data_IF_465709871054
#
_entry.id   IF_465709871054
#
_cell.length_a   1.000
_cell.length_b   1.000
_cell.length_c   1.000
_cell.angle_alpha   90.00
_cell.angle_beta   90.00
_cell.angle_gamma   90.00
#
_symmetry.space_group_name_H-M   'P 1'
#
loop_
_entity.id
_entity.type
_entity.pdbx_description
1 polymer ?
#
# COMPACT_ATOMS: atom_id res chain seq x y z
N UNK A 1 -8.14 -33.78 16.38
CA UNK A 1 -6.80 -33.33 15.85
C UNK A 1 -6.24 -31.73 16.30
N UNK A 2 -5.85 -31.76 17.08
CA UNK A 2 -4.68 -30.61 17.90
C UNK A 2 -3.78 -30.00 17.67
N UNK A 3 -3.69 -28.97 16.71
CA UNK A 3 -2.10 -28.69 16.07
C UNK A 3 -1.63 -27.68 17.24
N UNK A 4 -0.84 -28.20 17.70
CA UNK A 4 -0.22 -27.52 18.58
C UNK A 4 1.08 -26.86 17.83
N UNK A 5 0.90 -25.39 18.14
CA UNK A 5 2.17 -24.11 17.45
C UNK A 5 2.70 -23.78 18.31
N UNK A 6 3.60 -24.61 18.72
CA UNK A 6 5.02 -23.97 19.75
C UNK A 6 6.32 -23.70 18.72
N UNK A 7 6.13 -22.86 17.86
CA UNK A 7 7.11 -22.30 17.40
C UNK A 7 7.77 -20.40 17.78
N UNK A 8 7.89 -20.98 19.60
CA UNK A 8 8.55 -19.34 20.03
C UNK A 8 10.14 -20.22 20.73
N UNK A 9 10.88 -19.91 19.50
CA UNK A 9 12.41 -19.86 20.04
C UNK A 9 13.42 -19.70 18.87
N UNK A 10 13.52 -18.84 18.28
CA UNK A 10 15.28 -18.32 17.96
C UNK A 10 14.99 -17.00 17.55
N UNK A 11 13.96 -15.86 18.31
CA UNK A 11 14.54 -14.60 18.26
C UNK A 11 15.83 -14.15 18.88
N UNK A 12 17.02 -14.02 18.32
CA UNK A 12 18.36 -13.86 18.61
C UNK A 12 18.60 -11.93 18.80
N UNK A 13 18.35 -11.54 19.73
CA UNK A 13 18.59 -10.30 19.36
C UNK A 13 20.02 -9.93 19.29
N UNK A 14 20.39 -9.06 18.07
CA UNK A 14 21.09 -8.37 17.43
C UNK A 14 21.92 -7.77 18.67
N UNK A 15 23.21 -7.73 18.70
CA UNK A 15 23.55 -6.51 20.11
C UNK A 15 23.84 -5.17 19.15
N UNK A 16 23.73 -4.04 20.12
CA UNK A 16 23.93 -2.96 19.20
C UNK A 16 25.62 -2.74 18.96
N UNK A 17 25.37 -2.27 17.99
CA UNK A 17 26.99 -1.77 17.59
C UNK A 17 27.21 -0.57 18.20
N UNK A 18 28.60 -0.55 18.45
CA UNK A 18 29.44 0.27 19.15
C UNK A 18 29.25 1.56 18.49
N UNK A 19 29.10 3.22 18.82
CA UNK A 19 29.16 4.15 17.70
C UNK A 19 30.43 4.68 17.74
N UNK A 20 31.00 4.56 16.60
CA UNK A 20 32.26 5.56 16.43
C UNK A 20 32.18 6.64 15.92
N UNK A 21 32.03 8.01 17.02
CA UNK A 21 32.03 9.02 16.60
C UNK A 21 33.28 9.41 15.91
N UNK A 22 32.96 10.38 14.83
CA UNK A 22 33.67 12.44 14.62
C UNK A 22 34.23 11.89 13.07
N UNK A 23 33.35 12.50 12.17
CA UNK A 23 33.93 13.06 10.84
C UNK A 23 32.91 14.48 10.73
N UNK A 24 33.36 14.88 9.89
CA UNK A 24 33.01 16.64 9.57
C UNK A 24 31.74 16.80 9.10
N UNK A 25 30.41 17.60 9.56
CA UNK A 25 29.44 18.56 9.46
C UNK A 25 29.78 18.85 7.98
N UNK A 26 28.83 18.14 7.10
CA UNK A 26 28.82 18.74 5.41
C UNK A 26 26.80 18.85 5.83
N UNK A 27 26.81 19.99 5.90
CA UNK A 27 25.48 20.72 5.53
C UNK A 27 25.30 20.15 4.11
N UNK A 28 24.17 19.40 3.82
CA UNK A 28 23.78 19.51 2.21
C UNK A 28 22.41 19.61 2.76
N UNK A 29 21.92 20.24 2.73
CA UNK A 29 20.41 20.39 2.59
C UNK A 29 20.12 19.76 1.32
N UNK A 30 19.29 18.67 0.96
CA UNK A 30 18.97 17.95 0.00
C UNK A 30 17.23 18.19 0.29
N UNK A 31 17.25 19.60 -0.38
CA UNK A 31 15.58 20.25 -0.55
C UNK A 31 14.60 19.00 -1.04
N UNK A 32 13.56 18.85 0.01
CA UNK A 32 13.09 17.90 -0.90
C UNK A 32 12.55 18.24 -2.09
N UNK A 33 12.43 17.84 -3.35
CA UNK A 33 11.86 18.29 -4.30
C UNK A 33 10.63 18.46 -4.51
N UNK A 34 9.84 19.46 -4.33
CA UNK A 34 8.22 19.62 -4.14
C UNK A 34 7.39 18.56 -4.84
N UNK A 35 6.98 17.60 -4.45
CA UNK A 35 6.21 16.76 -4.66
C UNK A 35 5.18 17.45 -5.31
N UNK A 36 5.30 16.97 -6.67
CA UNK A 36 3.18 17.33 -7.59
C UNK A 36 2.17 17.61 -6.87
N UNK A 37 1.67 18.40 -6.95
CA UNK A 37 0.30 18.73 -6.43
C UNK A 37 -0.50 18.27 -5.53
N UNK A 38 -0.22 18.29 -4.41
CA UNK A 38 -1.43 17.66 -3.49
C UNK A 38 -2.59 17.63 -3.60
N UNK A 39 -3.01 16.30 -4.30
CA UNK A 39 -4.09 16.05 -4.75
C UNK A 39 -5.40 15.95 -3.74
N UNK A 40 -6.69 16.50 -4.24
CA UNK A 40 -8.00 16.21 -3.17
C UNK A 40 -7.92 15.38 -2.47
N UNK A 41 -7.54 14.26 -2.69
CA UNK A 41 -7.23 12.94 -1.91
C UNK A 41 -6.39 12.52 -0.99
N UNK A 42 -5.69 13.99 -0.47
CA UNK A 42 -4.70 14.46 0.83
C UNK A 42 -5.58 15.03 1.33
N UNK A 43 -6.62 15.51 1.60
CA UNK A 43 -7.32 16.53 1.96
C UNK A 43 -8.27 15.36 3.45
N UNK A 44 -7.86 15.74 4.48
CA UNK A 44 -8.52 15.15 5.68
C UNK A 44 -7.60 14.34 6.32
N UNK A 45 -6.68 13.46 5.70
CA UNK A 45 -6.02 12.74 5.79
C UNK A 45 -5.02 13.59 7.48
N UNK A 46 -4.77 11.98 8.28
CA UNK A 46 -4.43 13.07 9.68
C UNK A 46 -2.81 12.98 9.26
N UNK A 47 -1.99 12.82 9.71
CA UNK A 47 0.19 13.14 9.27
C UNK A 47 0.67 11.71 9.14
N UNK A 48 -0.27 10.48 10.28
CA UNK A 48 0.66 9.06 9.71
C UNK A 48 -0.39 8.65 8.59
N UNK A 49 -1.10 8.95 8.33
CA UNK A 49 -2.50 8.43 7.20
C UNK A 49 -1.55 9.10 5.81
N UNK A 50 -1.59 10.49 6.52
CA UNK A 50 -0.56 11.02 4.91
C UNK A 50 0.70 10.30 4.37
N UNK A 51 1.52 10.06 5.38
CA UNK A 51 2.40 9.64 5.25
C UNK A 51 3.17 7.81 4.73
N UNK A 52 1.64 7.46 5.39
CA UNK A 52 0.95 6.10 4.73
C UNK A 52 0.84 6.18 3.10
N UNK A 53 0.13 6.93 2.94
CA UNK A 53 -0.21 7.10 0.97
C UNK A 53 1.25 7.36 0.66
N UNK A 54 1.84 8.49 0.80
CA UNK A 54 2.95 9.23 0.32
C UNK A 54 3.82 8.03 0.11
N UNK A 55 4.33 7.30 0.86
CA UNK A 55 5.22 5.86 1.04
C UNK A 55 5.35 4.97 -0.27
N UNK A 56 5.81 5.22 -1.22
CA UNK A 56 5.51 4.23 -2.64
C UNK A 56 6.63 2.85 -2.83
N UNK A 57 8.07 4.03 -2.06
CA UNK A 57 8.82 2.82 -2.62
C UNK A 57 9.10 1.78 -1.22
N UNK A 58 9.19 0.96 -1.64
CA UNK A 58 9.36 -0.72 -0.75
C UNK A 58 8.42 -1.32 -0.44
N UNK A 59 8.55 -1.91 0.74
CA UNK A 59 7.22 -2.66 1.70
C UNK A 59 6.75 -1.92 2.41
N UNK A 60 5.45 -1.55 2.42
CA UNK A 60 4.92 -0.60 3.79
C UNK A 60 4.11 -1.14 4.50
N UNK A 61 3.93 -1.51 6.12
CA UNK A 61 3.27 -1.80 6.43
C UNK A 61 2.49 -1.03 7.63
N UNK A 62 1.12 -0.69 7.71
CA UNK A 62 0.02 0.32 7.90
C UNK A 62 -0.68 -0.58 9.19
N UNK A 63 -0.03 -0.44 10.42
CA UNK A 63 -1.36 -1.18 11.46
C UNK A 63 -2.07 -0.14 12.46
N UNK A 64 -3.38 -0.75 12.10
CA UNK A 64 -4.34 0.11 11.90
C UNK A 64 -5.08 -0.40 13.11
N UNK A 65 -6.21 0.22 14.17
CA UNK A 65 -7.48 -0.42 14.75
C UNK A 65 -8.64 -0.38 14.31
N UNK A 66 -9.59 -0.83 14.80
CA UNK A 66 -10.81 -0.74 13.93
C UNK A 66 -11.44 0.83 13.93
N UNK A 67 -12.27 1.45 12.62
CA UNK A 67 -12.44 2.54 12.93
C UNK A 67 -11.66 3.64 12.34
N UNK A 68 -10.08 3.30 12.05
CA UNK A 68 -9.04 4.30 12.20
C UNK A 68 -9.19 5.07 10.76
N UNK A 69 -9.61 4.02 9.95
CA UNK A 69 -9.95 5.24 8.47
C UNK A 69 -8.49 4.07 7.41
N UNK A 70 -8.49 2.83 7.93
CA UNK A 70 -7.71 1.87 6.86
C UNK A 70 -8.18 1.91 5.55
N UNK A 71 -9.22 1.76 5.17
CA UNK A 71 -9.73 1.53 3.94
C UNK A 71 -9.42 3.04 3.03
N UNK A 72 -9.65 3.90 3.80
CA UNK A 72 -9.41 5.54 3.44
C UNK A 72 -8.25 5.42 2.94
N UNK A 73 -6.72 5.30 3.58
CA UNK A 73 -5.50 5.14 3.63
C UNK A 73 -5.46 4.48 2.40
N UNK A 74 -5.47 3.43 2.15
CA UNK A 74 -5.84 2.54 1.25
C UNK A 74 -6.26 3.19 -0.43
N UNK A 75 -7.64 3.36 -0.49
CA UNK A 75 -8.54 4.06 -1.45
C UNK A 75 -7.26 4.94 -1.51
N UNK A 76 -6.76 6.12 -0.70
CA UNK A 76 -5.93 7.36 -1.17
C UNK A 76 -4.88 7.25 -1.66
N UNK A 77 -3.82 5.99 -1.21
CA UNK A 77 -2.84 5.34 -2.15
C UNK A 77 -2.99 4.71 -3.15
N UNK A 78 -4.19 4.16 -4.08
CA UNK A 78 -4.36 3.94 -4.66
C UNK A 78 -4.48 5.41 -5.84
N UNK A 79 -5.20 6.10 -5.15
CA UNK A 79 -5.75 7.59 -6.11
C UNK A 79 -4.25 7.92 -6.01
N UNK A 80 -3.42 7.93 -5.29
CA UNK A 80 -1.90 8.62 -5.67
C UNK A 80 -1.23 7.94 -6.83
N UNK A 81 -1.04 6.62 -6.47
CA UNK A 81 -0.25 5.78 -7.29
C UNK A 81 -0.74 6.33 -8.90
N UNK A 82 -1.86 5.83 -9.02
CA UNK A 82 -2.55 6.65 -10.19
C UNK A 82 -2.41 8.19 -11.00
N UNK A 83 -3.35 8.87 -10.03
CA UNK A 83 -2.99 10.37 -10.50
C UNK A 83 -1.55 10.66 -10.90
N UNK A 84 -0.47 10.11 -9.94
CA UNK A 84 0.80 10.70 -10.71
C UNK A 84 1.76 9.56 -11.71
N UNK A 85 0.82 9.08 -12.17
CA UNK A 85 1.49 8.04 -13.21
C UNK A 85 2.19 7.13 -12.80
N UNK A 86 2.43 6.64 -11.57
CA UNK A 86 3.72 5.86 -11.21
C UNK A 86 3.59 4.29 -11.32
N UNK A 87 2.25 3.96 -11.43
CA UNK A 87 2.04 2.54 -12.16
C UNK A 87 0.69 2.65 -12.97
N UNK A 88 0.26 1.71 -14.01
CA UNK A 88 -0.87 1.46 -14.44
C UNK A 88 -1.90 1.01 -13.52
N UNK A 89 -2.94 1.12 -14.17
CA UNK A 89 -4.01 0.21 -13.47
C UNK A 89 -3.85 -1.34 -13.24
N UNK A 90 -3.75 -1.92 -14.55
CA UNK A 90 -2.79 -3.51 -14.97
C UNK A 90 -2.02 -3.54 -14.35
N UNK A 91 -1.16 -3.02 -13.86
CA UNK A 91 0.22 -3.53 -13.11
C UNK A 91 -0.05 -3.30 -11.38
N UNK A 92 -1.41 -2.90 -10.74
CA UNK A 92 -1.54 -2.62 -9.66
C UNK A 92 -2.49 -3.72 -9.31
N UNK A 93 -2.03 -4.57 -8.15
CA UNK A 93 -2.67 -6.04 -7.54
C UNK A 93 -3.35 -5.68 -6.42
N UNK A 94 -4.36 -5.29 -5.87
CA UNK A 94 -5.30 -4.93 -4.62
C UNK A 94 -6.36 -5.90 -4.62
N UNK A 95 -5.79 -6.68 -3.51
CA UNK A 95 -6.70 -7.48 -2.40
C UNK A 95 -7.61 -7.45 -1.31
N UNK A 96 -8.96 -8.07 -1.28
CA UNK A 96 -9.45 -8.01 -0.05
C UNK A 96 -9.98 -9.46 -0.14
N UNK A 97 -10.87 -9.36 1.21
CA UNK A 97 -11.53 -10.47 1.70
C UNK A 97 -13.23 -10.95 1.25
N UNK A 98 -13.60 -9.77 0.94
CA UNK A 98 -14.78 -9.35 0.56
C UNK A 98 -15.03 -8.83 -0.83
N UNK A 99 -15.99 -8.99 -1.62
CA UNK A 99 -16.71 -8.59 -2.94
C UNK A 99 -17.04 -7.18 -2.17
N UNK A 100 -18.19 -6.99 -1.14
CA UNK A 100 -18.26 -5.52 -0.84
C UNK A 100 -17.29 -4.71 -0.49
N UNK A 101 -16.20 -4.88 0.01
CA UNK A 101 -14.86 -4.31 0.36
C UNK A 101 -14.32 -4.09 -1.15
N UNK A 102 -14.42 -4.90 -1.98
CA UNK A 102 -13.84 -4.82 -3.35
C UNK A 102 -14.36 -3.79 -4.12
N UNK A 103 -15.64 -4.05 -4.00
CA UNK A 103 -16.63 -3.04 -4.90
C UNK A 103 -16.86 -1.34 -4.51
N UNK A 104 -16.68 -1.65 -3.14
CA UNK A 104 -16.15 -0.16 -2.32
C UNK A 104 -15.26 0.43 -2.36
N UNK A 105 -13.55 -0.16 -2.50
CA UNK A 105 -12.89 0.07 -2.73
C UNK A 105 -12.67 0.92 -4.45
N UNK A 106 -13.16 -0.01 -4.87
CA UNK A 106 -13.43 0.19 -6.63
C UNK A 106 -14.30 1.74 -6.69
N UNK A 107 -14.71 1.68 -6.23
CA UNK A 107 -16.12 3.44 -6.40
C UNK A 107 -15.33 4.22 -5.93
N UNK A 108 -14.41 4.14 -4.57
CA UNK A 108 -14.39 5.39 -3.75
C UNK A 108 -13.09 5.81 -4.72
N UNK A 109 -12.01 4.94 -5.41
CA UNK A 109 -11.10 4.86 -6.22
C UNK A 109 -11.08 6.14 -7.08
N UNK A 110 -12.23 5.28 -8.19
CA UNK A 110 -13.20 6.46 -8.95
C UNK A 110 -13.83 7.74 -8.61
N UNK A 111 -13.84 8.09 -7.59
CA UNK A 111 -14.41 8.91 -6.90
C UNK A 111 -13.64 9.93 -6.58
N UNK A 112 -12.33 9.38 -6.65
CA UNK A 112 -10.99 10.06 -5.46
C UNK A 112 -10.09 10.58 -7.08
N UNK A 113 -10.24 10.52 -7.94
CA UNK A 113 -9.55 10.57 -9.28
C UNK A 113 -10.44 11.25 -10.56
N UNK A 114 -11.68 11.24 -10.16
CA UNK A 114 -12.55 11.98 -11.15
C UNK A 114 -12.77 10.94 -12.69
N UNK A 115 -12.37 9.54 -12.66
CA UNK A 115 -12.59 9.08 -13.81
C UNK A 115 -13.43 7.71 -13.14
N UNK A 116 -13.95 7.11 -14.31
CA UNK A 116 -14.61 5.80 -14.34
C UNK A 116 -13.65 4.90 -14.03
N UNK A 117 -13.44 4.14 -12.77
CA UNK A 117 -11.97 3.47 -12.64
C UNK A 117 -12.74 1.81 -13.44
N UNK A 118 -12.76 1.73 -14.54
CA UNK A 118 -12.83 0.69 -15.31
C UNK A 118 -12.09 -0.22 -15.70
N UNK A 119 -10.80 0.36 -15.13
CA UNK A 119 -9.70 -0.47 -15.89
C UNK A 119 -8.68 -0.96 -14.41
N UNK A 120 -9.14 -1.45 -13.20
CA UNK A 120 -8.13 -2.10 -11.97
C UNK A 120 -8.76 -3.97 -12.17
N UNK A 121 -7.98 -4.36 -13.40
CA UNK A 121 -8.43 -5.73 -13.68
C UNK A 121 -7.89 -6.52 -12.73
N UNK A 122 -6.85 -6.14 -11.39
CA UNK A 122 -6.73 -7.32 -10.32
C UNK A 122 -6.86 -6.08 -9.07
N UNK A 123 -8.07 -5.98 -9.16
CA UNK A 123 -8.75 -5.79 -8.05
C UNK A 123 -10.23 -6.84 -7.66
N UNK A 124 -9.80 -6.88 -5.89
CA UNK A 124 -10.79 -8.03 -6.10
C UNK A 124 -10.53 -8.92 -4.83
N UNK A 125 -11.21 -9.79 -4.66
CA UNK A 125 -10.73 -10.79 -3.48
C UNK A 125 -9.82 -11.69 -3.87
N UNK A 126 -9.28 -12.38 -2.55
CA UNK A 126 -8.24 -13.05 -2.89
C UNK A 126 -8.67 -14.61 -3.49
N UNK A 127 -9.74 -14.86 -3.31
CA UNK A 127 -10.01 -15.95 -4.09
C UNK A 127 -10.26 -15.55 -5.59
N UNK A 128 -10.85 -14.59 -6.11
CA UNK A 128 -11.27 -14.16 -7.26
C UNK A 128 -10.05 -13.83 -8.31
N UNK A 129 -8.71 -13.52 -7.62
CA UNK A 129 -8.14 -12.81 -8.06
C UNK A 129 -7.14 -14.67 -8.26
N UNK A 130 -7.07 -14.91 -7.52
CA UNK A 130 -6.29 -16.58 -6.98
C UNK A 130 -6.74 -17.38 -8.84
N UNK A 131 -8.38 -17.62 -8.79
CA UNK A 131 -9.31 -18.34 -9.99
C UNK A 131 -8.14 -17.25 -11.04
N UNK A 132 -8.23 -16.09 -11.36
CA UNK A 132 -8.04 -15.49 -12.16
C UNK A 132 -6.34 -15.45 -13.09
N UNK A 133 -5.35 -15.62 -12.08
CA UNK A 133 -4.17 -16.28 -12.10
C UNK A 133 -4.21 -17.67 -12.68
N UNK A 134 -4.90 -18.53 -11.89
CA UNK A 134 -4.59 -19.59 -12.65
C UNK A 134 -4.91 -19.89 -14.02
N UNK A 135 -6.56 -19.34 -14.42
CA UNK A 135 -6.98 -19.26 -15.77
C UNK A 135 -5.99 -18.89 -16.45
N UNK A 136 -5.26 -17.82 -16.57
CA UNK A 136 -3.90 -17.49 -17.12
C UNK A 136 -2.83 -18.26 -17.39
N UNK A 137 -2.73 -18.52 -16.46
CA UNK A 137 -1.72 -19.91 -16.47
C UNK A 137 -1.83 -21.34 -16.85
N UNK A 138 -3.03 -21.40 -16.75
CA UNK A 138 -3.56 -23.13 -17.93
C UNK A 138 -3.71 -22.61 -19.12
N UNK A 139 -4.13 -21.68 -19.57
CA UNK A 139 -4.21 -20.95 -21.14
C UNK A 139 -2.58 -21.32 -21.43
N UNK A 140 -1.85 -20.99 -21.32
CA UNK A 140 -0.10 -21.17 -21.78
C UNK A 140 0.43 -22.31 -21.42
N UNK A 141 -0.24 -23.51 -21.18
CA UNK A 141 0.26 -25.09 -21.11
C UNK A 141 -0.51 -25.70 -21.84
#
# INVERSE_FOLDING_TARGET
MFFDMSVADSYRPVPPRPNTTTGPSLSSQAMPTPIASAGPYLDGLNPEQREAVLATEGPVLVLAGAGTGKTRVLTCRLAHILENKMAFPSQILSVTFTNKAAREMRERVGDLIGQAVEGLPWLGTFHSIAAKILRLSLIHI
#
